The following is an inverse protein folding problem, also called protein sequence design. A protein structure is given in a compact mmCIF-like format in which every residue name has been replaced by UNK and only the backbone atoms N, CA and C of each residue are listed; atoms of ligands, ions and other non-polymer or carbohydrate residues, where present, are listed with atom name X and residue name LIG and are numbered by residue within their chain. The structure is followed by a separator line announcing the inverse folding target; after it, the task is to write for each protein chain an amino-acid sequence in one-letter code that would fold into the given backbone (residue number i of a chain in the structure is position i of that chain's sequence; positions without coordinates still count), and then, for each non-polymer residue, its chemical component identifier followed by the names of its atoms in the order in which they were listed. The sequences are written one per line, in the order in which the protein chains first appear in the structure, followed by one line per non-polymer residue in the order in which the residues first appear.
data_IF_705137146125
#
_entry.id   IF_705137146125
#
_cell.length_a   1.000
_cell.length_b   1.000
_cell.length_c   1.000
_cell.angle_alpha   90.00
_cell.angle_beta   90.00
_cell.angle_gamma   90.00
#
_symmetry.space_group_name_H-M   'P 1'
#
loop_
_entity.id
_entity.type
_entity.pdbx_description
1 polymer ?
#
# COMPACT_ATOMS: atom_id res chain seq x y z
N UNK A 1 23.60 -14.43 -17.28
CA UNK A 1 23.38 -13.12 -16.61
C UNK A 1 21.90 -12.93 -16.96
N UNK A 2 21.40 -13.70 -15.98
CA UNK A 2 19.84 -13.75 -16.57
C UNK A 2 18.66 -13.60 -15.34
N UNK A 3 19.34 -12.52 -14.47
CA UNK A 3 18.49 -12.81 -13.67
C UNK A 3 17.03 -11.19 -13.11
N UNK A 4 16.84 -10.65 -14.66
CA UNK A 4 15.68 -10.00 -14.28
C UNK A 4 14.99 -10.96 -15.23
N UNK A 5 13.85 -12.02 -14.35
CA UNK A 5 13.03 -12.35 -14.64
C UNK A 5 11.76 -10.93 -14.55
N UNK A 6 11.11 -10.76 -15.15
CA UNK A 6 9.63 -9.62 -15.08
C UNK A 6 8.73 -10.53 -14.08
N UNK A 7 8.34 -11.30 -13.88
CA UNK A 7 7.67 -12.52 -13.40
C UNK A 7 8.45 -12.30 -11.37
N UNK A 8 9.50 -12.47 -11.39
CA UNK A 8 9.89 -12.03 -9.91
C UNK A 8 9.95 -10.68 -9.71
N UNK A 9 10.40 -9.76 -10.68
CA UNK A 9 10.17 -8.21 -10.44
C UNK A 9 8.88 -7.94 -9.83
N UNK A 10 7.77 -8.62 -10.66
CA UNK A 10 6.54 -8.78 -10.38
C UNK A 10 6.00 -8.98 -9.34
N UNK A 11 6.84 -10.05 -8.50
CA UNK A 11 6.34 -10.96 -7.22
C UNK A 11 6.65 -9.59 -6.50
N UNK A 12 8.36 -9.58 -6.64
CA UNK A 12 8.61 -8.71 -5.52
C UNK A 12 8.38 -6.79 -5.51
N UNK A 13 7.50 -6.67 -6.40
CA UNK A 13 6.84 -5.20 -6.48
C UNK A 13 5.97 -5.44 -5.55
N UNK A 14 4.81 -6.60 -6.28
CA UNK A 14 3.51 -6.58 -5.85
C UNK A 14 3.56 -7.11 -3.83
N UNK A 15 4.60 -7.63 -3.61
CA UNK A 15 4.90 -8.18 -2.07
C UNK A 15 5.06 -6.68 -1.42
N UNK A 16 6.08 -5.86 -1.97
CA UNK A 16 6.87 -5.11 -1.67
C UNK A 16 5.48 -3.41 -1.54
N UNK A 17 4.55 -3.70 -2.72
CA UNK A 17 3.31 -2.85 -2.34
C UNK A 17 2.52 -3.22 -0.99
N UNK A 18 2.40 -4.22 -0.87
CA UNK A 18 1.47 -5.19 0.26
C UNK A 18 1.91 -4.66 1.19
N UNK A 19 2.99 -4.80 1.67
CA UNK A 19 4.07 -4.20 3.08
C UNK A 19 3.94 -2.95 3.09
N UNK A 20 4.07 -2.36 2.50
CA UNK A 20 3.82 -0.78 2.14
C UNK A 20 3.03 -0.23 2.98
N UNK A 21 1.30 -0.65 2.14
CA UNK A 21 0.25 -0.86 2.48
C UNK A 21 -0.26 -1.38 4.05
N UNK A 22 0.38 -2.39 4.49
CA UNK A 22 0.33 -2.50 5.63
C UNK A 22 0.82 -2.01 6.52
N UNK A 23 2.06 -1.49 6.48
CA UNK A 23 2.80 -0.31 7.58
C UNK A 23 2.16 0.83 7.32
N UNK A 24 1.44 1.78 6.60
CA UNK A 24 0.88 2.95 6.19
C UNK A 24 -0.59 2.50 6.71
N UNK A 25 -1.48 1.78 6.80
CA UNK A 25 -2.50 1.37 7.56
C UNK A 25 -2.30 1.17 8.85
N UNK A 26 -1.29 0.58 9.18
CA UNK A 26 -1.09 0.33 10.84
C UNK A 26 -0.93 2.06 11.19
N UNK A 27 0.26 2.53 10.79
CA UNK A 27 0.76 3.72 11.10
C UNK A 27 -0.66 4.62 10.94
N UNK A 28 -1.02 4.63 9.93
CA UNK A 28 -2.98 5.39 9.85
C UNK A 28 -3.51 4.97 11.18
N UNK A 29 -3.41 3.80 11.54
CA UNK A 29 -4.72 3.37 12.72
C UNK A 29 -4.53 4.11 14.12
N UNK A 30 -2.78 3.28 14.03
CA UNK A 30 -1.84 4.07 15.44
C UNK A 30 -1.69 5.20 15.76
N UNK A 31 -2.24 6.53 14.84
CA UNK A 31 -2.36 7.89 14.71
C UNK A 31 -3.58 8.55 15.16
N UNK A 32 -4.46 7.55 14.46
CA UNK A 32 -5.97 8.16 14.70
C UNK A 32 -6.36 7.71 16.15
N UNK A 33 -5.16 6.89 16.93
CA UNK A 33 -5.34 6.38 18.52
C UNK A 33 -5.73 7.96 19.08
N UNK A 34 -5.50 8.92 18.56
CA UNK A 34 -4.75 10.08 19.13
C UNK A 34 -6.73 10.98 19.33
N UNK A 35 -7.07 10.56 18.56
CA UNK A 35 -8.54 11.67 18.50
C UNK A 35 -9.52 10.72 17.81
N UNK A 36 -10.08 10.04 17.85
CA UNK A 36 -11.27 8.99 17.68
C UNK A 36 -12.09 8.86 16.25
N UNK A 37 -11.50 9.96 15.05
CA UNK A 37 -12.17 9.61 13.38
C UNK A 37 -11.24 9.85 13.02
N UNK A 38 -10.64 8.31 12.14
CA UNK A 38 -10.17 8.13 11.12
C UNK A 38 -10.60 9.02 10.03
N UNK A 39 -9.93 10.27 9.65
CA UNK A 39 -11.04 11.36 8.33
C UNK A 39 -10.30 10.42 7.40
N UNK A 40 -11.62 10.22 6.41
CA UNK A 40 -11.70 9.45 5.17
C UNK A 40 -10.98 10.47 3.76
N UNK A 41 -11.14 11.84 4.02
CA UNK A 41 -10.44 12.48 3.41
C UNK A 41 -9.17 12.97 3.62
N UNK A 42 -8.38 12.65 4.27
CA UNK A 42 -7.07 12.59 4.88
C UNK A 42 -6.04 12.65 3.73
N UNK A 43 -5.06 13.07 3.83
CA UNK A 43 -3.78 12.69 3.16
C UNK A 43 -3.53 11.16 2.76
N UNK A 44 -3.43 11.06 3.98
CA UNK A 44 -2.94 9.12 4.50
C UNK A 44 -4.08 8.39 3.65
N UNK A 45 -5.19 8.12 4.30
CA UNK A 45 -6.61 7.79 3.54
C UNK A 45 -6.35 7.82 2.03
N UNK A 46 -6.19 8.83 1.56
CA UNK A 46 -6.28 9.24 -0.35
C UNK A 46 -5.29 8.17 -0.38
N UNK A 47 -3.93 8.34 0.13
CA UNK A 47 -2.66 7.92 -0.41
C UNK A 47 -3.04 6.55 -0.44
N UNK A 48 -3.40 5.79 0.92
CA UNK A 48 -3.83 4.61 1.30
C UNK A 48 -5.12 3.79 -0.05
N UNK A 49 -5.75 4.40 -0.75
CA UNK A 49 -6.98 4.39 -1.53
C UNK A 49 -6.70 4.06 -2.83
N UNK A 50 -5.27 5.14 -3.42
CA UNK A 50 -4.78 5.54 -4.37
C UNK A 50 -3.61 3.93 -4.57
N UNK A 51 -3.20 3.51 -3.67
CA UNK A 51 -2.03 2.22 -3.10
C UNK A 51 -3.12 0.85 -3.55
N UNK A 52 -4.23 0.92 -2.73
CA UNK A 52 -4.90 0.11 -3.05
C UNK A 52 -5.68 -0.41 -4.79
N UNK A 53 -6.01 0.79 -5.42
CA UNK A 53 -6.41 1.14 -6.44
C UNK A 53 -5.47 0.61 -7.83
N UNK A 54 -3.85 0.90 -7.52
CA UNK A 54 -2.81 0.61 -7.79
C UNK A 54 -2.39 -1.08 -7.97
N UNK A 55 -2.44 -1.41 -6.73
CA UNK A 55 -2.39 -2.75 -6.40
C UNK A 55 -3.37 -3.76 -7.24
N UNK A 56 -4.62 -3.36 -6.84
CA UNK A 56 -5.84 -3.64 -7.76
C UNK A 56 -5.96 -4.06 -9.36
N UNK A 57 -5.03 -2.88 -9.74
CA UNK A 57 -4.44 -2.87 -10.93
C UNK A 57 -3.09 -3.13 -11.60
N UNK A 58 -2.56 -3.65 -10.66
CA UNK A 58 -0.95 -4.48 -11.04
C UNK A 58 -0.90 -5.49 -11.86
N UNK A 59 -1.95 -6.35 -11.31
CA UNK A 59 -2.28 -7.57 -12.51
C UNK A 59 -3.30 -7.89 -13.04
N UNK A 60 -4.58 -6.68 -13.76
CA UNK A 60 -5.77 -6.69 -14.50
C UNK A 60 -5.58 -6.26 -15.96
#
# INVERSE_FOLDING_TARGET
MDEYSPKRHDIAQLKFLCETLYHDCLANLEESNHGWVNDPTSAVNLQLNELIEHIATFRA
#
